data_IF_286063425533
#
_entry.id   IF_286063425533
#
_cell.length_a   1.000
_cell.length_b   1.000
_cell.length_c   1.000
_cell.angle_alpha   90.00
_cell.angle_beta   90.00
_cell.angle_gamma   90.00
#
_symmetry.space_group_name_H-M   'P 1'
#
loop_
_entity.id
_entity.type
_entity.pdbx_description
1 polymer ?
#
# COMPACT_ATOMS: atom_id res chain seq x y z
N UNK A 1 -31.03 37.33 -30.48
CA UNK A 1 -30.41 37.76 -29.12
C UNK A 1 -30.88 36.81 -28.19
N UNK A 2 -29.54 35.93 -27.96
CA UNK A 2 -29.22 35.00 -26.54
C UNK A 2 -29.81 33.40 -26.83
N UNK A 3 -29.01 32.72 -27.80
CA UNK A 3 -28.49 31.06 -27.51
C UNK A 3 -28.14 31.10 -26.39
N UNK A 4 -29.00 30.22 -25.02
CA UNK A 4 -27.96 29.82 -23.83
C UNK A 4 -27.56 28.90 -24.35
N UNK A 5 -25.85 29.44 -24.34
CA UNK A 5 -24.49 27.89 -24.38
C UNK A 5 -24.66 27.15 -23.33
N UNK A 6 -24.76 25.83 -23.41
CA UNK A 6 -24.73 24.77 -22.33
C UNK A 6 -23.52 24.78 -21.39
N UNK A 7 -23.64 25.06 -20.00
CA UNK A 7 -22.26 25.20 -19.10
C UNK A 7 -21.84 23.38 -19.20
N UNK A 8 -21.38 22.57 -20.01
CA UNK A 8 -21.04 20.99 -19.44
C UNK A 8 -19.80 21.99 -19.10
N UNK A 9 -19.92 21.42 -17.37
CA UNK A 9 -18.44 21.36 -16.55
C UNK A 9 -18.02 19.84 -17.16
N UNK A 10 -16.78 20.24 -18.10
CA UNK A 10 -15.85 18.71 -17.67
C UNK A 10 -15.32 18.72 -16.50
N UNK A 11 -15.64 17.69 -16.23
CA UNK A 11 -14.90 17.28 -14.96
C UNK A 11 -13.66 16.65 -15.69
N UNK A 12 -12.76 17.61 -15.53
CA UNK A 12 -10.87 17.13 -16.18
C UNK A 12 -10.57 16.30 -14.82
N UNK A 13 -10.48 15.45 -14.73
CA UNK A 13 -9.66 14.34 -13.93
C UNK A 13 -8.60 14.46 -14.84
N UNK A 14 -7.57 15.25 -14.65
CA UNK A 14 -6.31 15.68 -15.04
C UNK A 14 -5.49 14.48 -14.61
N UNK A 15 -5.06 13.53 -15.30
CA UNK A 15 -3.82 12.38 -15.17
C UNK A 15 -3.16 12.65 -13.59
N UNK A 16 -3.16 12.31 -12.74
CA UNK A 16 -1.96 12.35 -11.99
C UNK A 16 -1.05 11.50 -12.45
N UNK A 17 0.18 12.54 -12.52
CA UNK A 17 1.35 12.38 -12.74
C UNK A 17 2.04 10.60 -12.10
N UNK A 18 2.50 10.04 -12.80
CA UNK A 18 3.38 9.27 -12.24
C UNK A 18 3.88 8.89 -10.77
N UNK A 19 4.64 10.31 -10.62
CA UNK A 19 4.50 10.11 -8.88
C UNK A 19 3.64 10.09 -8.39
N UNK A 20 2.78 11.07 -7.97
CA UNK A 20 1.78 10.97 -7.73
C UNK A 20 1.29 9.86 -7.22
N UNK A 21 0.82 8.90 -8.45
CA UNK A 21 0.08 7.27 -8.47
C UNK A 21 0.94 6.52 -7.43
N UNK A 22 2.22 6.40 -8.18
CA UNK A 22 3.25 5.62 -6.63
C UNK A 22 3.49 6.05 -5.42
N UNK A 23 3.09 7.83 -5.10
CA UNK A 23 3.02 8.13 -3.71
C UNK A 23 2.00 7.75 -3.18
N UNK A 24 0.67 7.58 -4.08
CA UNK A 24 -0.67 7.21 -3.44
C UNK A 24 -0.43 5.37 -3.12
N UNK A 25 -0.22 4.90 -4.28
CA UNK A 25 0.17 3.20 -3.57
C UNK A 25 1.13 3.07 -2.56
N UNK A 26 2.12 3.84 -2.02
CA UNK A 26 3.37 3.63 -1.17
C UNK A 26 2.66 4.00 0.16
N UNK A 27 2.15 4.88 -0.29
CA UNK A 27 0.93 5.55 1.59
C UNK A 27 0.05 4.28 2.03
N UNK A 28 -0.80 4.22 0.44
CA UNK A 28 -1.93 2.68 0.66
C UNK A 28 -1.11 1.78 1.23
N UNK A 29 -0.06 0.69 0.90
CA UNK A 29 1.24 0.01 0.99
C UNK A 29 1.04 -0.01 2.68
N UNK A 30 1.73 1.29 3.03
CA UNK A 30 2.83 1.28 4.29
C UNK A 30 1.65 1.45 5.38
N UNK A 31 0.32 2.22 5.27
CA UNK A 31 -0.62 2.39 5.68
C UNK A 31 -1.95 0.90 6.30
N UNK A 32 -1.56 0.18 5.14
CA UNK A 32 -2.01 -1.36 5.16
C UNK A 32 -1.30 -1.99 5.94
N UNK A 33 0.11 -2.06 6.09
CA UNK A 33 1.21 -2.53 7.07
C UNK A 33 0.91 -2.28 8.44
N UNK A 34 0.73 -0.79 8.80
CA UNK A 34 0.94 -0.58 9.82
C UNK A 34 -0.59 -1.09 10.67
N UNK A 35 -1.91 -1.02 9.79
CA UNK A 35 -3.26 -1.38 10.12
C UNK A 35 -3.11 -2.71 10.57
N UNK A 36 -2.47 -3.65 10.11
CA UNK A 36 -2.29 -4.98 9.96
C UNK A 36 -1.46 -5.31 11.17
N UNK A 37 -0.53 -4.63 11.48
CA UNK A 37 0.71 -4.91 12.15
C UNK A 37 -0.38 -4.89 13.93
N UNK A 38 -1.31 -3.51 14.01
CA UNK A 38 -1.90 -3.13 15.00
C UNK A 38 -3.05 -3.73 15.29
N UNK A 39 -3.64 -4.49 14.09
CA UNK A 39 -4.84 -5.49 14.12
C UNK A 39 -4.37 -6.74 15.21
N UNK A 40 -3.08 -7.06 14.70
CA UNK A 40 -2.17 -8.20 15.53
C UNK A 40 -2.03 -8.08 16.86
N UNK A 41 -1.54 -6.92 17.64
CA UNK A 41 -1.45 -6.34 18.21
C UNK A 41 -2.47 -6.20 19.67
N UNK A 42 -1.39 -6.57 20.72
CA UNK A 42 -2.93 -5.88 22.02
C UNK A 42 -2.56 -4.26 22.20
N UNK A 43 -3.30 -3.75 22.06
CA UNK A 43 -3.36 -2.52 22.86
C UNK A 43 -3.40 -2.28 24.18
N UNK A 44 -2.33 -1.78 24.49
CA UNK A 44 -1.67 -1.24 25.94
C UNK A 44 -2.44 0.17 26.94
N UNK A 45 -3.14 -0.07 28.14
CA UNK A 45 -3.31 0.94 28.84
C UNK A 45 -2.42 2.60 28.66
N UNK A 46 -1.79 2.68 28.51
CA UNK A 46 -0.49 3.59 28.46
C UNK A 46 -0.56 3.92 27.00
N UNK A 47 -1.25 3.11 25.44
CA UNK A 47 -1.05 3.80 24.70
C UNK A 47 -0.44 2.83 23.18
N UNK A 48 0.58 2.06 24.43
CA UNK A 48 1.35 1.09 23.81
C UNK A 48 0.79 0.53 22.94
N UNK A 49 1.37 -0.39 21.95
CA UNK A 49 0.92 -1.65 21.68
C UNK A 49 1.85 -2.97 21.88
N UNK A 50 1.60 -4.25 22.15
CA UNK A 50 2.69 -5.84 22.46
C UNK A 50 2.12 -6.61 21.19
N UNK A 51 3.47 -6.70 20.27
CA UNK A 51 2.89 -7.49 19.11
C UNK A 51 3.60 -8.89 19.98
N UNK A 52 2.15 -10.08 19.49
CA UNK A 52 2.74 -11.78 19.73
C UNK A 52 3.68 -12.04 19.16
N UNK A 53 4.47 -12.80 20.25
CA UNK A 53 5.77 -13.52 20.06
C UNK A 53 5.44 -13.97 18.54
N UNK A 54 4.74 -14.80 18.04
CA UNK A 54 4.79 -15.54 16.44
C UNK A 54 4.85 -14.48 15.57
N UNK A 55 4.25 -12.73 15.88
CA UNK A 55 4.57 -11.98 14.69
C UNK A 55 5.70 -11.16 14.57
N UNK A 56 6.53 -10.81 16.00
CA UNK A 56 8.22 -11.12 16.25
C UNK A 56 8.68 -11.95 15.54
N UNK A 57 8.88 -13.21 16.11
CA UNK A 57 9.91 -14.11 14.92
C UNK A 57 9.58 -14.29 13.55
N UNK A 58 7.77 -14.31 13.39
CA UNK A 58 7.85 -14.68 11.84
C UNK A 58 8.24 -13.01 10.87
N UNK A 59 8.14 -11.99 11.59
CA UNK A 59 8.55 -11.01 10.43
C UNK A 59 9.85 -10.50 10.62
N UNK A 60 10.80 -10.57 11.92
CA UNK A 60 11.62 -10.43 11.93
C UNK A 60 12.70 -11.39 10.99
N UNK A 61 12.28 -12.63 11.22
CA UNK A 61 12.65 -13.68 10.15
C UNK A 61 12.98 -13.08 8.40
N UNK A 62 11.58 -12.67 8.30
CA UNK A 62 11.37 -12.23 7.12
C UNK A 62 12.06 -10.77 6.20
N UNK A 63 12.30 -9.74 7.37
CA UNK A 63 12.96 -8.59 7.12
C UNK A 63 14.39 -9.06 7.08
N UNK A 64 14.88 -10.36 7.66
CA UNK A 64 16.28 -10.02 7.53
C UNK A 64 16.68 -11.15 6.30
N UNK A 65 15.72 -11.68 5.63
CA UNK A 65 16.42 -12.59 4.60
C UNK A 65 16.49 -11.62 3.24
N UNK A 66 16.97 -11.71 2.31
CA UNK A 66 16.88 -11.20 1.15
C UNK A 66 15.90 -12.05 0.06
N UNK A 67 15.36 -10.87 -0.76
CA UNK A 67 14.33 -11.65 -1.29
C UNK A 67 14.21 -13.28 -2.02
N UNK A 68 15.67 -13.45 -2.53
CA UNK A 68 16.13 -14.86 -2.89
C UNK A 68 15.94 -15.82 -2.11
N UNK A 69 15.93 -15.82 -1.16
CA UNK A 69 16.33 -16.77 0.23
C UNK A 69 14.56 -16.61 0.88
N UNK A 70 13.95 -16.20 0.90
CA UNK A 70 12.37 -16.08 0.87
C UNK A 70 11.92 -17.35 0.56
N UNK A 71 10.92 -18.26 1.47
CA UNK A 71 10.06 -19.41 0.77
C UNK A 71 8.87 -18.51 -0.39
N UNK A 72 8.81 -19.73 -1.20
CA UNK A 72 8.07 -19.40 -2.58
C UNK A 72 6.72 -18.60 -2.20
N UNK A 73 5.92 -18.98 -1.40
CA UNK A 73 4.87 -18.64 -0.78
C UNK A 73 5.21 -17.48 -0.35
N UNK A 74 5.75 -17.02 0.36
CA UNK A 74 6.29 -15.59 1.04
C UNK A 74 6.73 -14.48 0.03
N UNK A 75 7.05 -15.11 -1.43
CA UNK A 75 7.59 -14.45 -2.21
C UNK A 75 6.07 -13.47 -2.71
N UNK A 76 5.01 -14.93 -2.68
CA UNK A 76 3.71 -14.16 -3.65
C UNK A 76 3.71 -12.58 -3.11
N UNK A 77 3.18 -12.37 -1.75
CA UNK A 77 3.63 -11.14 -1.56
C UNK A 77 3.73 -9.88 -1.96
N UNK A 78 5.08 -9.99 -2.29
CA UNK A 78 5.94 -8.85 -2.97
C UNK A 78 5.89 -9.07 -4.30
N UNK A 79 5.83 -10.47 -4.83
CA UNK A 79 5.13 -9.98 -6.19
C UNK A 79 3.98 -9.37 -6.74
N UNK A 80 2.75 -9.42 -5.68
CA UNK A 80 1.31 -8.85 -5.80
C UNK A 80 1.99 -7.31 -5.90
N UNK A 81 2.55 -6.84 -4.94
CA UNK A 81 3.09 -5.82 -5.03
C UNK A 81 3.63 -4.71 -5.87
N UNK A 82 4.82 -5.60 -6.28
CA UNK A 82 5.75 -5.20 -7.79
C UNK A 82 4.31 -5.10 -9.02
N UNK A 83 3.74 -5.81 -8.69
CA UNK A 83 2.73 -6.18 -10.11
C UNK A 83 1.85 -4.47 -10.57
N UNK A 84 1.53 -4.48 -8.96
CA UNK A 84 0.57 -3.16 -8.69
C UNK A 84 1.57 -2.07 -9.20
N UNK A 85 2.59 -2.16 -8.83
CA UNK A 85 3.87 -0.83 -9.27
C UNK A 85 3.69 -0.63 -10.61
N UNK A 86 4.04 -1.97 -11.60
CA UNK A 86 4.28 -2.22 -12.70
C UNK A 86 2.63 -1.69 -13.65
N UNK A 87 1.71 -1.70 -13.10
CA UNK A 87 0.09 -1.13 -13.74
C UNK A 87 0.29 -0.01 -13.65
N UNK A 88 0.88 0.62 -12.59
CA UNK A 88 1.06 2.09 -12.93
C UNK A 88 1.72 2.87 -13.86
N UNK A 89 2.82 2.24 -14.16
CA UNK A 89 3.94 2.37 -15.57
C UNK A 89 3.12 2.29 -16.60
N UNK A 90 2.41 0.95 -16.67
CA UNK A 90 1.89 0.37 -18.30
C UNK A 90 0.39 1.16 -18.49
N UNK A 91 0.04 2.39 -17.98
CA UNK A 91 -1.08 3.38 -18.03
C UNK A 91 -1.42 3.32 -19.44
#
# INVERSE_FOLDING_TARGET
>A
MKTKDASTASSGVGLLSVRECLSEYAHEAWSGWMKYMFEKSAMNKDGTVTLPKWAVDRWTRQMNLSYADLPEEEKESDRTEADRMLSIFNR
#
